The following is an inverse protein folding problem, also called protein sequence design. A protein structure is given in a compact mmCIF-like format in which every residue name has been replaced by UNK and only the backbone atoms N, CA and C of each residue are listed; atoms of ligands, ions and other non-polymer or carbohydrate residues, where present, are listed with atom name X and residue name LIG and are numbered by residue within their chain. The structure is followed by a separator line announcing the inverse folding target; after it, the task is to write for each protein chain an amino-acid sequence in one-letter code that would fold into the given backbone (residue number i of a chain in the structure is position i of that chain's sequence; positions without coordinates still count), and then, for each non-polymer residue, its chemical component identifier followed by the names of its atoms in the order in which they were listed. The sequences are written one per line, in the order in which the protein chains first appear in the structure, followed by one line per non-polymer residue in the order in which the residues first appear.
data_IF_994955232230
#
_entry.id   IF_994955232230
#
_cell.length_a   1.000
_cell.length_b   1.000
_cell.length_c   1.000
_cell.angle_alpha   90.00
_cell.angle_beta   90.00
_cell.angle_gamma   90.00
#
_symmetry.space_group_name_H-M   'P 1'
#
loop_
_entity.id
_entity.type
_entity.pdbx_description
1 polymer ?
#
# COMPACT_ATOMS: atom_id res chain seq x y z
N UNK A 1 47.24 -35.25 43.82
CA UNK A 1 47.89 -34.40 43.20
C UNK A 1 47.06 -33.10 42.93
N UNK A 2 47.76 -32.10 43.54
CA UNK A 2 49.27 -31.20 43.57
C UNK A 2 49.06 -31.00 42.63
N UNK A 3 49.69 -29.63 42.18
CA UNK A 3 49.36 -28.22 43.01
C UNK A 3 49.62 -26.85 41.98
N UNK A 4 49.26 -25.73 42.71
CA UNK A 4 49.82 -24.32 41.95
C UNK A 4 49.21 -23.77 41.15
N UNK A 5 48.83 -22.71 41.08
CA UNK A 5 49.41 -21.00 42.19
C UNK A 5 48.57 -20.47 42.28
N UNK A 6 48.34 -19.69 43.79
CA UNK A 6 47.78 -18.50 43.40
C UNK A 6 48.58 -17.03 43.08
N UNK A 7 47.91 -15.81 42.63
CA UNK A 7 48.25 -14.77 43.05
C UNK A 7 47.36 -13.89 43.32
N UNK A 8 47.40 -13.25 44.53
CA UNK A 8 46.39 -11.98 44.86
C UNK A 8 45.81 -11.15 44.46
N UNK A 9 44.69 -10.14 44.15
CA UNK A 9 44.67 -8.92 44.66
C UNK A 9 43.61 -8.84 45.64
N UNK A 10 43.43 -8.24 46.64
CA UNK A 10 43.33 -7.32 47.43
C UNK A 10 42.74 -6.20 46.98
N UNK A 11 41.33 -5.75 47.96
CA UNK A 11 41.08 -4.67 49.17
C UNK A 11 39.41 -3.92 48.69
N UNK A 12 38.87 -4.53 49.79
CA UNK A 12 37.82 -3.89 50.57
C UNK A 12 36.16 -2.82 49.75
N UNK A 13 35.09 -3.29 50.01
CA UNK A 13 34.12 -2.90 51.35
C UNK A 13 34.03 -1.33 51.76
N UNK A 14 33.10 -0.76 51.85
CA UNK A 14 32.55 0.12 52.20
C UNK A 14 31.55 0.56 51.92
N UNK A 15 29.74 0.78 51.81
CA UNK A 15 29.29 0.99 52.94
C UNK A 15 29.02 2.64 52.94
N UNK A 16 27.85 2.73 52.36
CA UNK A 16 26.87 3.88 53.46
C UNK A 16 26.66 4.79 53.57
N UNK A 17 26.02 5.11 53.38
CA UNK A 17 24.82 7.14 53.86
C UNK A 17 24.27 7.48 52.87
N UNK A 18 23.21 7.66 52.78
CA UNK A 18 22.01 8.09 53.97
C UNK A 18 21.95 9.20 54.21
N UNK A 19 21.60 10.44 54.28
CA UNK A 19 21.34 11.67 55.03
C UNK A 19 20.30 11.94 54.50
N UNK A 20 19.49 12.06 55.23
CA UNK A 20 18.10 13.04 55.81
C UNK A 20 18.22 14.19 56.02
N UNK A 21 17.82 15.47 56.08
CA UNK A 21 17.10 16.36 56.56
C UNK A 21 16.07 16.73 56.41
N UNK A 22 14.79 16.77 57.29
CA UNK A 22 13.53 17.63 57.47
C UNK A 22 14.17 18.87 57.90
N UNK A 23 13.51 19.64 56.95
CA UNK A 23 13.22 21.38 58.14
C UNK A 23 11.79 21.49 57.99
N UNK A 24 11.18 21.54 58.71
CA UNK A 24 9.32 22.89 58.78
C UNK A 24 9.97 23.92 59.84
N UNK A 25 9.13 25.07 58.64
CA UNK A 25 8.94 25.85 58.89
C UNK A 25 8.45 27.05 57.98
N UNK A 26 7.16 27.44 58.28
CA UNK A 26 6.06 27.91 57.87
C UNK A 26 6.53 29.87 57.03
N UNK A 27 6.18 29.96 55.92
CA UNK A 27 5.60 31.51 55.74
C UNK A 27 4.72 30.82 54.68
N UNK A 28 3.46 31.78 54.74
CA UNK A 28 2.26 32.13 53.95
C UNK A 28 2.53 33.17 52.47
N UNK A 29 3.44 32.72 51.55
CA UNK A 29 3.13 34.00 50.45
C UNK A 29 2.43 33.21 49.04
N UNK A 30 1.71 33.55 48.58
CA UNK A 30 1.07 33.43 47.19
C UNK A 30 2.36 32.91 45.79
N UNK A 31 3.14 32.12 45.35
CA UNK A 31 3.34 31.88 44.24
C UNK A 31 2.89 30.89 43.66
N UNK A 32 2.46 30.71 42.08
CA UNK A 32 1.99 29.89 41.46
C UNK A 32 3.03 28.82 41.15
N UNK A 33 3.06 27.72 41.45
CA UNK A 33 4.08 26.28 41.38
C UNK A 33 3.48 26.10 39.69
N UNK A 34 4.75 26.24 38.53
CA UNK A 34 4.45 25.95 37.08
C UNK A 34 4.13 24.35 37.44
N UNK A 35 3.47 23.76 37.41
CA UNK A 35 3.09 22.80 37.07
C UNK A 35 3.55 22.18 35.88
N UNK A 36 4.84 21.45 35.80
CA UNK A 36 5.09 20.84 34.34
C UNK A 36 4.39 19.81 34.25
N UNK A 37 3.38 20.39 33.57
CA UNK A 37 2.47 19.13 33.10
C UNK A 37 3.78 18.25 32.12
N UNK A 38 3.82 17.34 32.63
CA UNK A 38 4.48 15.98 31.96
C UNK A 38 3.30 15.84 30.77
N UNK A 39 3.98 16.31 29.45
CA UNK A 39 2.50 16.54 28.35
C UNK A 39 2.38 14.91 28.57
N UNK A 40 1.05 14.74 28.87
CA UNK A 40 0.10 13.54 28.57
C UNK A 40 0.79 12.86 27.25
N UNK A 41 0.69 11.80 27.14
CA UNK A 41 0.94 10.93 25.83
C UNK A 41 -0.45 11.62 24.70
N UNK A 42 0.69 12.46 24.02
CA UNK A 42 0.01 12.86 22.62
C UNK A 42 -1.27 11.45 22.48
N UNK A 43 -2.27 11.63 22.11
CA UNK A 43 -3.65 10.67 22.04
C UNK A 43 -2.85 10.27 20.38
N UNK A 44 -2.29 8.97 20.05
CA UNK A 44 -1.96 8.56 18.60
C UNK A 44 -3.40 9.07 18.06
N UNK A 45 -3.02 10.07 16.81
CA UNK A 45 -4.04 10.53 16.16
C UNK A 45 -4.23 8.98 15.66
N UNK A 46 -5.64 8.79 15.18
CA UNK A 46 -6.15 7.37 14.95
C UNK A 46 -5.44 7.09 13.48
N UNK A 47 -5.03 5.64 13.31
CA UNK A 47 -3.99 5.62 12.46
C UNK A 47 -5.04 5.64 10.55
N UNK A 48 -4.60 6.27 9.58
CA UNK A 48 -5.47 5.99 8.87
C UNK A 48 -5.67 4.74 8.14
N UNK A 49 -6.90 3.95 7.58
CA UNK A 49 -6.83 2.91 7.43
C UNK A 49 -7.95 2.67 6.17
N UNK A 50 -6.95 1.84 5.10
CA UNK A 50 -7.38 1.72 3.60
C UNK A 50 -7.63 0.50 3.29
N UNK A 51 -8.51 -0.01 2.38
CA UNK A 51 -8.59 -1.16 2.04
C UNK A 51 -7.67 -1.33 0.95
N UNK A 52 -7.11 -2.89 0.68
CA UNK A 52 -6.74 -3.01 -0.64
C UNK A 52 -6.87 -4.38 -1.51
N UNK A 53 -7.11 -4.28 -2.59
CA UNK A 53 -7.69 -5.46 -3.20
C UNK A 53 -6.78 -5.15 -4.71
N UNK A 54 -6.59 -6.46 -5.08
CA UNK A 54 -6.22 -6.57 -6.40
C UNK A 54 -6.32 -7.49 -7.32
N UNK A 55 -5.98 -7.39 -8.80
CA UNK A 55 -6.45 -8.84 -10.10
C UNK A 55 -7.55 -9.53 -9.71
N UNK A 56 -8.43 -8.58 -9.63
CA UNK A 56 -10.09 -9.32 -9.44
C UNK A 56 -10.37 -10.06 -10.55
N UNK A 57 -10.27 -9.16 -11.65
CA UNK A 57 -10.51 -10.26 -13.40
C UNK A 57 -11.60 -10.37 -13.35
N UNK A 58 -12.88 -9.66 -13.00
CA UNK A 58 -13.83 -10.22 -13.16
C UNK A 58 -14.54 -10.26 -14.33
N UNK A 59 -15.35 -11.42 -15.00
CA UNK A 59 -15.34 -12.00 -16.39
C UNK A 59 -16.68 -12.64 -16.34
N UNK A 60 -17.98 -12.79 -16.85
CA UNK A 60 -19.14 -13.70 -17.12
C UNK A 60 -18.48 -14.74 -17.67
N UNK A 61 -17.77 -15.46 -17.94
CA UNK A 61 -16.57 -16.72 -18.72
C UNK A 61 -16.20 -17.96 -17.51
N UNK A 62 -16.74 -18.62 -18.68
CA UNK A 62 -15.85 -19.85 -17.63
C UNK A 62 -14.14 -19.40 -17.53
N UNK A 63 -14.24 -20.48 -16.49
CA UNK A 63 -12.61 -20.29 -15.39
C UNK A 63 -11.69 -20.35 -17.01
N UNK A 64 -10.68 -20.14 -16.20
CA UNK A 64 -9.19 -20.05 -17.50
C UNK A 64 -7.99 -20.11 -16.36
N UNK A 65 -7.64 -21.92 -16.81
CA UNK A 65 -6.00 -22.01 -15.62
C UNK A 65 -6.82 -21.93 -14.05
N UNK A 66 -6.21 -21.13 -13.38
CA UNK A 66 -6.76 -20.66 -11.88
C UNK A 66 -7.63 -20.03 -11.39
N UNK A 67 -7.68 -19.00 -12.67
CA UNK A 67 -8.21 -17.72 -12.46
C UNK A 67 -10.15 -18.17 -12.33
N UNK A 68 -10.91 -17.85 -11.23
CA UNK A 68 -11.89 -18.54 -10.89
C UNK A 68 -12.90 -16.78 -11.15
N UNK A 69 -13.33 -15.78 -12.51
CA UNK A 69 -13.84 -14.91 -12.86
C UNK A 69 -15.10 -14.45 -12.30
N UNK A 70 -16.18 -15.72 -12.01
CA UNK A 70 -17.56 -15.40 -11.95
C UNK A 70 -17.54 -15.26 -9.85
N UNK A 71 -16.48 -15.88 -9.41
CA UNK A 71 -16.33 -16.12 -8.25
C UNK A 71 -16.21 -15.12 -7.62
N UNK A 72 -15.51 -14.41 -7.77
CA UNK A 72 -14.81 -12.77 -7.82
C UNK A 72 -15.76 -12.21 -7.03
N UNK A 73 -16.70 -12.15 -7.42
CA UNK A 73 -18.00 -10.89 -6.77
C UNK A 73 -18.07 -11.72 -5.51
N UNK A 74 -18.55 -12.76 -5.13
CA UNK A 74 -18.45 -13.64 -3.43
C UNK A 74 -17.18 -12.89 -3.08
N UNK A 75 -16.30 -13.49 -3.52
CA UNK A 75 -14.68 -12.85 -2.68
C UNK A 75 -14.78 -11.54 -2.28
N UNK A 76 -14.76 -10.69 -3.33
CA UNK A 76 -15.38 -9.05 -3.14
C UNK A 76 -16.49 -8.88 -1.70
N UNK A 77 -17.20 -9.42 -2.15
CA UNK A 77 -18.72 -8.98 -1.00
C UNK A 77 -18.27 -9.50 0.42
N UNK A 78 -16.97 -10.53 1.01
CA UNK A 78 -16.46 -11.25 1.99
C UNK A 78 -15.62 -9.79 2.12
N UNK A 79 -14.71 -9.51 0.88
CA UNK A 79 -13.47 -8.36 1.54
C UNK A 79 -14.33 -6.68 1.83
N UNK A 80 -15.44 -7.05 1.56
CA UNK A 80 -16.48 -5.53 1.51
C UNK A 80 -17.43 -5.42 3.16
N UNK A 81 -17.57 -7.05 3.75
CA UNK A 81 -18.05 -6.93 5.02
C UNK A 81 -16.75 -7.12 5.72
N UNK A 82 -15.80 -7.23 5.51
CA UNK A 82 -14.35 -7.63 6.44
C UNK A 82 -14.20 -5.56 6.68
N UNK A 83 -13.97 -5.15 4.94
CA UNK A 83 -13.64 -3.74 5.62
C UNK A 83 -14.91 -2.66 6.04
N UNK A 84 -16.05 -2.82 6.11
CA UNK A 84 -16.89 -2.31 6.92
C UNK A 84 -16.70 -2.53 8.46
N UNK A 85 -16.19 -3.78 8.81
CA UNK A 85 -15.95 -3.62 9.98
C UNK A 85 -14.92 -2.82 10.73
N UNK A 86 -14.44 -2.18 9.67
CA UNK A 86 -13.15 -1.65 10.15
C UNK A 86 -12.94 0.13 10.00
N UNK A 87 -13.99 0.34 9.86
CA UNK A 87 -14.19 1.72 9.03
C UNK A 87 -12.97 2.54 8.31
N UNK A 88 -13.30 2.39 6.83
CA UNK A 88 -11.74 2.46 5.79
C UNK A 88 -11.71 4.21 5.82
N UNK A 89 -11.16 4.55 5.45
CA UNK A 89 -10.73 5.91 4.94
C UNK A 89 -11.09 6.12 3.69
N UNK A 90 -10.50 4.95 3.45
CA UNK A 90 -10.72 4.88 1.50
C UNK A 90 -10.38 3.62 1.02
N UNK A 91 -10.47 2.81 -0.41
CA UNK A 91 -10.25 1.37 -0.52
C UNK A 91 -9.41 2.12 -1.81
N UNK A 92 -8.20 1.05 -2.18
CA UNK A 92 -7.65 1.11 -3.25
C UNK A 92 -7.79 -0.19 -4.10
N UNK A 93 -8.26 -0.20 -5.40
CA UNK A 93 -8.18 -1.45 -6.50
C UNK A 93 -6.80 -0.93 -7.21
N UNK A 94 -5.56 -2.42 -7.49
CA UNK A 94 -4.46 -2.11 -8.22
C UNK A 94 -4.31 -2.68 -9.12
N UNK A 95 -5.49 -2.61 -10.00
CA UNK A 95 -5.36 -3.04 -11.23
C UNK A 95 -5.87 -4.22 -11.51
N UNK A 96 -6.39 -4.69 -12.37
CA UNK A 96 -6.57 -5.72 -13.56
C UNK A 96 -7.88 -6.19 -12.69
N UNK A 97 -8.92 -4.90 -12.91
CA UNK A 97 -9.86 -4.74 -11.88
C UNK A 97 -11.18 -5.99 -12.62
N UNK A 98 -11.22 -5.75 -13.64
CA UNK A 98 -11.71 -7.24 -15.13
C UNK A 98 -11.11 -7.77 -15.96
N UNK A 99 -11.60 -8.68 -16.31
CA UNK A 99 -11.04 -9.77 -16.83
C UNK A 99 -11.62 -8.68 -18.95
N UNK A 100 -10.77 -9.27 -20.31
CA UNK A 100 -10.65 -9.14 -21.53
C UNK A 100 -12.25 -9.82 -22.17
N UNK A 101 -12.88 -9.29 -22.90
CA UNK A 101 -13.83 -10.45 -23.26
C UNK A 101 -13.78 -9.65 -24.90
N UNK A 102 -14.75 -10.29 -26.02
CA UNK A 102 -14.44 -10.25 -27.19
C UNK A 102 -15.13 -9.20 -27.70
N UNK A 103 -15.48 -8.27 -26.71
CA UNK A 103 -16.27 -7.28 -27.71
C UNK A 103 -16.21 -6.15 -26.19
N UNK A 104 -16.32 -4.86 -26.48
CA UNK A 104 -16.59 -3.50 -25.89
C UNK A 104 -17.42 -3.61 -25.08
N UNK A 105 -18.93 -3.88 -25.58
CA UNK A 105 -19.94 -3.91 -24.74
C UNK A 105 -20.29 -4.96 -24.09
N UNK A 106 -19.34 -6.05 -23.93
CA UNK A 106 -19.53 -7.64 -22.95
C UNK A 106 -18.54 -6.93 -21.86
N UNK A 107 -16.99 -6.11 -22.27
CA UNK A 107 -16.19 -5.74 -21.10
C UNK A 107 -16.46 -4.52 -20.46
N UNK A 108 -16.95 -3.32 -21.19
CA UNK A 108 -18.29 -2.57 -20.07
C UNK A 108 -19.41 -3.26 -19.46
N UNK A 109 -19.87 -4.09 -19.56
CA UNK A 109 -20.76 -4.95 -18.52
C UNK A 109 -20.55 -5.90 -17.81
N UNK A 110 -19.07 -6.23 -18.03
CA UNK A 110 -18.26 -6.67 -16.66
C UNK A 110 -17.88 -5.42 -16.02
N UNK A 111 -17.39 -4.45 -16.29
CA UNK A 111 -16.78 -2.83 -15.66
C UNK A 111 -17.98 -2.54 -14.91
N UNK A 112 -19.25 -2.54 -15.48
CA UNK A 112 -20.15 -2.02 -14.58
C UNK A 112 -20.70 -2.54 -13.44
N UNK A 113 -20.84 -4.15 -13.97
CA UNK A 113 -21.12 -4.75 -12.83
C UNK A 113 -20.55 -5.19 -11.85
N UNK A 114 -19.20 -4.98 -11.84
CA UNK A 114 -18.28 -5.03 -10.60
C UNK A 114 -18.18 -3.77 -10.01
N UNK A 115 -18.20 -2.58 -10.72
CA UNK A 115 -17.82 -1.54 -10.12
C UNK A 115 -19.38 -0.90 -8.95
N UNK A 116 -20.43 -1.60 -9.82
CA UNK A 116 -21.70 -1.49 -8.71
C UNK A 116 -21.86 -2.50 -7.57
N UNK A 117 -20.49 -3.09 -6.93
CA UNK A 117 -20.47 -3.78 -6.33
C UNK A 117 -19.24 -2.84 -5.49
N UNK A 118 -18.18 -2.80 -6.12
CA UNK A 118 -17.22 -2.53 -5.16
C UNK A 118 -17.46 -0.55 -4.97
N UNK A 119 -18.24 -0.28 -5.80
CA UNK A 119 -18.42 1.67 -5.70
C UNK A 119 -18.83 1.64 -4.17
N UNK A 120 -19.81 0.50 -3.50
CA UNK A 120 -20.51 0.42 -2.17
C UNK A 120 -19.45 0.46 -0.78
N UNK A 121 -18.40 -0.39 -1.32
CA UNK A 121 -17.82 -0.44 -0.06
C UNK A 121 -17.27 0.74 0.73
N UNK A 122 -16.25 1.59 -0.16
CA UNK A 122 -16.08 3.13 0.13
C UNK A 122 -16.91 4.13 -0.68
N UNK A 123 -17.36 5.06 -0.44
CA UNK A 123 -17.33 6.36 -1.16
C UNK A 123 -16.04 6.48 -1.60
N UNK A 124 -15.09 7.29 -0.76
CA UNK A 124 -13.79 7.01 -1.49
C UNK A 124 -12.78 5.92 -2.12
N UNK A 125 -12.62 5.82 -3.40
CA UNK A 125 -12.42 4.99 -3.60
C UNK A 125 -11.13 4.99 -4.87
N UNK A 126 -10.38 4.32 -4.93
CA UNK A 126 -9.03 4.66 -6.24
C UNK A 126 -8.94 3.40 -6.75
N UNK A 127 -8.41 3.74 -8.27
CA UNK A 127 -8.32 2.29 -9.16
C UNK A 127 -7.28 2.57 -9.75
N UNK A 128 -6.22 1.57 -9.57
CA UNK A 128 -4.75 1.59 -10.45
C UNK A 128 -5.44 0.98 -11.59
N UNK A 129 -4.49 1.24 -12.93
CA UNK A 129 -5.26 0.21 -14.48
C UNK A 129 -3.86 -0.71 -14.34
N UNK A 130 -4.93 -1.54 -14.72
CA UNK A 130 -4.00 -2.86 -14.88
C UNK A 130 -3.84 -3.10 -16.39
N UNK A 131 -3.40 -4.30 -16.69
CA UNK A 131 -3.53 -4.41 -18.41
C UNK A 131 -4.59 -4.88 -18.77
N UNK A 132 -5.24 -5.31 -18.20
CA UNK A 132 -6.57 -6.23 -18.22
C UNK A 132 -7.53 -5.03 -18.25
N UNK A 133 -7.83 -4.39 -17.78
CA UNK A 133 -8.70 -3.19 -18.17
C UNK A 133 -8.59 -2.42 -19.11
N UNK A 134 -7.27 -2.51 -19.98
CA UNK A 134 -7.99 -1.91 -21.41
C UNK A 134 -7.37 -3.19 -22.58
N UNK A 135 -7.42 -4.25 -22.02
CA UNK A 135 -7.21 -5.31 -23.38
C UNK A 135 -8.46 -5.21 -24.36
N UNK A 136 -9.68 -4.97 -24.06
CA UNK A 136 -10.39 -4.65 -25.40
C UNK A 136 -10.69 -3.38 -25.18
N UNK A 137 -11.11 -2.45 -23.84
CA UNK A 137 -11.37 -0.87 -23.48
C UNK A 137 -10.29 -0.09 -23.88
N UNK A 138 -10.70 1.23 -24.32
CA UNK A 138 -9.38 1.90 -23.83
C UNK A 138 -9.16 2.35 -22.40
N UNK A 139 -8.42 3.22 -22.13
CA UNK A 139 -7.94 4.53 -20.67
C UNK A 139 -9.16 4.85 -20.29
N UNK A 140 -9.95 5.86 -21.50
CA UNK A 140 -10.94 6.93 -21.23
C UNK A 140 -12.32 6.18 -21.03
N UNK A 141 -13.00 4.09 -21.75
CA UNK A 141 -13.70 3.98 -21.56
C UNK A 141 -13.87 3.41 -20.17
N UNK A 142 -12.49 3.02 -19.79
CA UNK A 142 -12.38 2.38 -18.11
C UNK A 142 -12.49 2.85 -16.93
N UNK A 143 -12.18 4.52 -17.42
CA UNK A 143 -11.74 6.02 -16.98
C UNK A 143 -13.24 6.31 -16.20
N UNK A 144 -14.04 6.53 -17.28
CA UNK A 144 -15.23 6.58 -16.83
C UNK A 144 -16.32 5.84 -16.76
N UNK A 145 -16.44 4.44 -16.77
CA UNK A 145 -17.25 3.25 -16.29
C UNK A 145 -16.53 3.10 -14.82
N UNK A 146 -15.82 3.79 -14.26
CA UNK A 146 -15.15 3.90 -12.75
C UNK A 146 -15.18 5.36 -11.89
N UNK A 147 -15.75 6.00 -12.97
CA UNK A 147 -15.99 7.42 -12.59
C UNK A 147 -14.51 8.27 -12.26
N UNK A 148 -13.69 7.83 -12.60
CA UNK A 148 -12.16 8.04 -12.53
C UNK A 148 -11.33 9.50 -13.82
N UNK A 149 -11.16 10.46 -13.02
CA UNK A 149 -10.48 11.71 -14.21
C UNK A 149 -9.45 11.29 -14.82
N UNK A 150 -8.84 10.38 -13.96
CA UNK A 150 -7.19 10.57 -14.37
C UNK A 150 -7.02 9.10 -14.17
N UNK A 151 -5.72 8.53 -15.15
CA UNK A 151 -4.97 7.45 -15.15
C UNK A 151 -4.15 6.98 -14.28
N UNK A 152 -3.29 8.64 -13.68
CA UNK A 152 -2.33 8.76 -12.54
C UNK A 152 -2.39 9.92 -12.33
N UNK A 153 -2.34 9.96 -10.64
CA UNK A 153 -2.82 11.56 -9.89
C UNK A 153 -2.05 11.43 -8.27
N UNK A 154 -2.12 12.39 -7.71
CA UNK A 154 -1.45 12.10 -6.57
C UNK A 154 -3.12 12.79 -5.14
N UNK A 155 -2.92 12.86 -4.17
CA UNK A 155 -3.84 13.24 -3.54
C UNK A 155 -3.19 13.07 -1.99
N UNK A 156 -3.79 14.37 -0.92
CA UNK A 156 -3.17 13.94 0.50
C UNK A 156 -4.40 12.97 1.20
N UNK A 157 -4.09 12.46 2.08
CA UNK A 157 -5.08 12.17 2.79
C UNK A 157 -4.42 11.73 4.71
N UNK A 158 -5.14 12.68 5.90
CA UNK A 158 -4.35 13.31 6.59
C UNK A 158 -2.99 13.74 6.56
N UNK A 159 -1.82 12.81 7.44
CA UNK A 159 -0.22 13.70 7.11
C UNK A 159 -0.01 12.78 6.00
N UNK A 160 -0.34 12.04 5.04
CA UNK A 160 0.23 11.22 4.27
C UNK A 160 -0.24 11.94 3.44
N UNK A 161 0.87 11.41 2.40
CA UNK A 161 0.76 12.18 0.24
C UNK A 161 0.44 10.67 -0.20
N UNK A 162 -0.19 10.46 -1.30
CA UNK A 162 -0.44 8.90 -1.89
C UNK A 162 -0.42 9.62 -3.72
N UNK A 163 0.13 8.64 -4.06
CA UNK A 163 -0.03 8.63 -5.92
C UNK A 163 -0.12 7.27 -6.31
N UNK A 164 -0.99 7.47 -7.61
CA UNK A 164 -1.31 6.80 -8.34
C UNK A 164 -1.00 6.51 -9.39
N UNK A 165 0.17 5.72 -9.89
CA UNK A 165 0.83 5.33 -11.10
C UNK A 165 0.11 4.30 -12.83
N UNK A 166 -0.05 5.11 -13.37
CA UNK A 166 0.14 4.19 -14.46
C UNK A 166 0.95 3.60 -15.72
N UNK A 167 1.31 2.33 -15.52
CA UNK A 167 2.41 1.77 -16.27
C UNK A 167 1.80 0.89 -17.65
N UNK A 168 0.25 1.34 -18.05
CA UNK A 168 0.24 0.84 -19.29
C UNK A 168 0.65 1.86 -20.09
N UNK A 169 1.75 1.84 -20.79
CA UNK A 169 2.49 2.33 -21.86
C UNK A 169 2.90 1.01 -22.67
N UNK A 170 3.37 1.33 -23.80
CA UNK A 170 4.53 0.68 -24.44
C UNK A 170 5.59 1.34 -24.33
N UNK A 171 6.76 0.49 -24.81
CA UNK A 171 8.44 1.11 -25.14
C UNK A 171 8.21 2.27 -25.78
N UNK A 172 7.19 2.21 -26.89
CA UNK A 172 7.54 3.79 -27.93
C UNK A 172 6.39 5.35 -26.98
N UNK A 173 6.34 4.51 -26.17
CA UNK A 173 5.10 5.96 -25.56
C UNK A 173 3.99 6.04 -25.64
N UNK A 174 3.51 4.67 -26.81
CA UNK A 174 1.92 4.94 -26.66
C UNK A 174 1.38 4.42 -25.92
N UNK A 175 -0.08 5.04 -24.94
CA UNK A 175 -0.80 4.37 -24.26
C UNK A 175 -1.27 2.76 -24.69
N UNK A 176 -1.28 1.89 -23.58
CA UNK A 176 -1.98 0.81 -23.34
C UNK A 176 -3.36 1.05 -23.95
N UNK A 177 -4.36 0.49 -25.10
CA UNK A 177 -5.60 0.40 -25.04
C UNK A 177 -5.73 -1.19 -26.31
N UNK A 178 -7.32 -1.05 -26.31
CA UNK A 178 -7.83 -2.04 -27.51
C UNK A 178 -6.76 -2.19 -28.21
N UNK A 179 -6.75 -4.09 -27.83
CA UNK A 179 -5.43 -5.31 -28.34
C UNK A 179 -4.38 -4.21 -29.28
N UNK A 180 -3.77 -3.44 -28.19
CA UNK A 180 -2.48 -2.74 -29.34
C UNK A 180 -0.84 -2.59 -28.64
N UNK A 181 -1.43 -3.70 -27.30
CA UNK A 181 0.22 -4.09 -26.42
C UNK A 181 0.24 -5.24 -26.77
N UNK A 182 1.42 -5.25 -25.57
CA UNK A 182 1.95 -6.88 -25.22
C UNK A 182 2.03 -6.39 -23.65
N UNK A 183 1.23 -7.11 -22.57
CA UNK A 183 1.69 -7.07 -21.57
C UNK A 183 2.70 -6.92 -20.65
N UNK A 184 4.09 -7.89 -21.00
CA UNK A 184 5.20 -8.21 -20.74
C UNK A 184 5.67 -6.79 -21.17
N UNK A 185 5.49 -5.35 -22.34
CA UNK A 185 6.27 -4.08 -22.41
C UNK A 185 5.62 -3.19 -21.48
N UNK A 186 5.08 -3.32 -19.99
CA UNK A 186 5.02 -2.06 -19.21
C UNK A 186 5.81 -0.92 -19.18
N UNK A 187 5.41 -0.08 -19.67
CA UNK A 187 6.36 1.53 -19.47
C UNK A 187 5.46 2.78 -18.46
N UNK A 188 6.01 3.24 -17.86
CA UNK A 188 5.69 4.87 -17.46
C UNK A 188 6.21 5.99 -18.32
N UNK A 189 5.28 6.95 -19.37
CA UNK A 189 5.97 7.74 -19.84
C UNK A 189 6.67 8.40 -19.57
N UNK A 190 7.27 9.54 -20.91
CA UNK A 190 8.44 10.80 -20.08
C UNK A 190 7.26 11.67 -19.39
N UNK A 191 6.58 11.75 -19.76
CA UNK A 191 5.11 13.37 -19.47
C UNK A 191 5.17 12.70 -17.57
N UNK A 192 5.01 11.60 -17.28
CA UNK A 192 4.07 11.12 -16.15
C UNK A 192 5.30 10.90 -15.13
N UNK A 193 6.59 10.92 -15.47
CA UNK A 193 8.22 10.58 -14.61
C UNK A 193 8.37 11.77 -14.54
N UNK A 194 8.05 12.72 -15.29
CA UNK A 194 8.36 14.18 -14.67
C UNK A 194 7.35 15.16 -14.43
N UNK A 195 5.70 14.52 -14.37
CA UNK A 195 4.97 14.57 -13.16
C UNK A 195 5.62 14.35 -12.02
N UNK A 196 5.96 13.05 -11.56
CA UNK A 196 6.09 12.18 -10.45
C UNK A 196 7.13 13.34 -9.43
N UNK A 197 8.27 13.76 -10.09
CA UNK A 197 9.46 14.19 -9.67
C UNK A 197 9.17 15.58 -9.66
N UNK A 198 8.14 16.43 -10.24
CA UNK A 198 7.35 17.78 -9.86
C UNK A 198 6.46 17.72 -8.52
N UNK A 199 5.72 16.72 -8.77
CA UNK A 199 4.92 16.28 -7.51
C UNK A 199 5.48 15.87 -5.82
N UNK A 200 6.47 14.89 -6.45
CA UNK A 200 7.57 14.69 -5.37
C UNK A 200 8.04 15.78 -4.68
N UNK A 201 9.12 16.65 -5.52
CA UNK A 201 9.41 17.94 -5.09
C UNK A 201 8.86 18.49 -4.29
N UNK A 202 7.04 18.61 -4.50
CA UNK A 202 6.09 19.47 -3.45
C UNK A 202 5.72 18.90 -2.42
N UNK A 203 6.23 18.12 -2.23
CA UNK A 203 5.42 17.42 -1.00
C UNK A 203 6.45 17.08 0.78
N UNK A 204 6.73 17.30 1.21
CA UNK A 204 7.54 16.79 2.42
C UNK A 204 6.54 15.37 3.32
N UNK A 205 5.47 15.23 2.85
CA UNK A 205 4.96 14.41 3.80
C UNK A 205 5.40 12.62 3.18
N UNK A 206 5.22 12.00 4.38
CA UNK A 206 5.51 10.42 3.96
C UNK A 206 4.76 9.99 3.07
N UNK A 207 5.33 9.46 1.95
CA UNK A 207 4.64 9.18 0.56
C UNK A 207 4.39 7.32 0.21
N UNK A 208 2.86 7.23 0.22
CA UNK A 208 2.18 5.55 -0.27
C UNK A 208 2.31 5.70 -1.80
N UNK A 209 2.85 4.94 -2.54
CA UNK A 209 2.75 4.81 -4.09
C UNK A 209 2.01 3.87 -4.40
N UNK A 210 0.51 3.63 -5.68
CA UNK A 210 -0.07 2.76 -5.84
C UNK A 210 0.67 2.38 -7.25
N UNK A 211 0.53 1.35 -7.69
CA UNK A 211 0.57 1.05 -9.00
C UNK A 211 0.81 -1.01 -9.05
N UNK A 212 0.18 -1.17 -10.73
CA UNK A 212 -0.19 -2.66 -10.91
C UNK A 212 1.12 -3.14 -11.49
N UNK A 213 2.01 -2.88 -12.34
CA UNK A 213 3.04 -3.82 -12.76
C UNK A 213 4.01 -3.06 -11.74
N UNK A 214 4.88 -4.19 -11.47
CA UNK A 214 6.22 -4.23 -10.50
C UNK A 214 7.15 -3.33 -10.37
N UNK A 215 7.31 -2.91 -9.93
CA UNK A 215 8.79 -2.02 -9.93
C UNK A 215 10.09 -2.42 -9.15
N UNK A 216 9.52 -3.29 -8.15
CA UNK A 216 10.87 -3.96 -7.81
C UNK A 216 11.74 -5.00 -8.49
N UNK A 217 10.83 -5.34 -9.68
CA UNK A 217 12.02 -6.92 -10.86
C UNK A 217 12.26 -6.35 -11.88
N UNK A 218 12.95 -7.12 -12.73
CA UNK A 218 13.72 -7.01 -13.75
C UNK A 218 12.86 -8.15 -15.03
N UNK A 219 11.72 -8.47 -14.55
CA UNK A 219 11.93 -10.11 -15.13
C UNK A 219 10.45 -9.69 -16.18
N UNK A 220 9.40 -10.41 -16.66
CA UNK A 220 8.07 -10.02 -17.51
C UNK A 220 7.32 -8.81 -16.32
N UNK A 221 7.18 -9.30 -15.73
CA UNK A 221 6.00 -8.80 -14.38
C UNK A 221 6.17 -6.97 -14.44
N UNK A 222 7.74 -7.01 -14.29
CA UNK A 222 8.38 -5.95 -14.12
C UNK A 222 8.47 -4.38 -15.36
N UNK A 223 7.70 -3.28 -15.21
CA UNK A 223 8.04 -1.84 -15.58
C UNK A 223 9.26 -2.01 -16.32
N UNK A 224 9.19 -1.24 -17.58
CA UNK A 224 10.86 -1.55 -18.23
C UNK A 224 12.11 -0.34 -17.91
N UNK A 225 11.21 0.57 -17.69
CA UNK A 225 12.09 1.99 -16.88
C UNK A 225 11.88 1.76 -15.43
N UNK A 226 11.44 0.61 -14.40
CA UNK A 226 11.01 0.60 -13.29
C UNK A 226 12.89 1.16 -12.55
N UNK A 227 13.62 1.12 -13.31
CA UNK A 227 14.76 2.00 -12.30
C UNK A 227 14.92 3.50 -12.17
N UNK A 228 14.13 3.81 -13.73
CA UNK A 228 14.01 5.12 -13.56
C UNK A 228 13.22 5.83 -12.64
N UNK A 229 12.21 5.30 -12.33
CA UNK A 229 10.99 5.83 -11.12
C UNK A 229 11.69 5.46 -10.03
N UNK A 230 12.24 4.08 -9.58
CA UNK A 230 12.86 3.83 -8.71
C UNK A 230 13.61 4.92 -7.83
N UNK A 231 14.28 5.15 -8.75
CA UNK A 231 15.40 6.42 -8.46
C UNK A 231 14.94 8.01 -8.26
N UNK A 232 13.40 7.89 -8.63
CA UNK A 232 12.87 9.11 -8.84
C UNK A 232 12.00 9.24 -6.39
N UNK A 233 11.72 8.10 -6.64
CA UNK A 233 11.37 7.72 -5.19
C UNK A 233 12.90 7.44 -4.12
N UNK A 234 13.60 7.42 -4.49
CA UNK A 234 15.06 7.36 -3.78
C UNK A 234 15.29 8.68 -3.45
N UNK A 235 15.44 9.56 -4.89
CA UNK A 235 15.81 10.97 -4.73
C UNK A 235 15.36 11.80 -3.60
N UNK A 236 13.78 11.83 -3.49
CA UNK A 236 12.42 12.20 -2.91
C UNK A 236 12.72 12.15 -1.64
N UNK A 237 13.87 10.81 -0.70
CA UNK A 237 13.62 10.31 0.59
C UNK A 237 12.30 10.64 0.90
N UNK A 238 11.06 10.70 0.42
CA UNK A 238 9.93 10.87 1.28
C UNK A 238 8.62 9.69 1.13
N UNK A 239 9.07 8.14 -0.15
CA UNK A 239 8.64 7.26 -0.17
C UNK A 239 8.75 5.95 0.44
N UNK A 240 8.00 5.79 1.48
CA UNK A 240 7.95 5.02 2.59
C UNK A 240 7.40 3.47 1.94
N UNK A 241 6.65 3.70 0.87
CA UNK A 241 6.26 2.00 0.24
C UNK A 241 5.58 2.05 -0.88
N UNK A 242 5.58 1.04 -1.86
CA UNK A 242 4.92 0.95 -3.31
C UNK A 242 3.74 -0.66 -2.72
N UNK A 243 2.53 -0.39 -3.25
CA UNK A 243 2.10 -1.28 -3.36
C UNK A 243 1.18 -1.66 -4.67
N UNK A 244 1.74 -2.63 -5.14
CA UNK A 244 1.22 -3.44 -6.59
C UNK A 244 0.30 -4.96 -6.76
N UNK A 245 0.20 -5.37 -7.71
CA UNK A 245 -0.20 -6.55 -8.34
C UNK A 245 0.34 -7.30 -9.23
N UNK A 246 -0.28 -7.55 -9.86
CA UNK A 246 0.22 -8.22 -11.92
C UNK A 246 0.74 -9.77 -11.74
N UNK A 247 1.25 -10.03 -10.69
CA UNK A 247 2.21 -11.75 -10.72
C UNK A 247 1.67 -12.49 -9.57
N UNK A 248 0.64 -12.16 -9.33
CA UNK A 248 -0.70 -13.12 -8.53
C UNK A 248 -0.83 -13.56 -7.29
N UNK A 249 1.01 -13.27 -6.61
CA UNK A 249 1.64 -14.18 -5.72
C UNK A 249 2.13 -12.74 -4.54
N UNK A 250 2.03 -13.05 -3.26
CA UNK A 250 2.22 -12.63 -2.47
C UNK A 250 4.01 -12.29 -2.69
N UNK A 251 4.64 -11.34 -2.62
CA UNK A 251 5.84 -11.03 -2.80
C UNK A 251 6.10 -9.82 -1.77
N UNK A 252 7.51 -9.56 -1.58
CA UNK A 252 8.13 -8.22 -0.66
C UNK A 252 9.59 -8.35 -0.93
N UNK A 253 9.87 -6.68 -1.21
CA UNK A 253 11.13 -6.72 -1.46
C UNK A 253 11.45 -5.38 -0.30
N UNK A 254 12.53 -5.17 0.06
CA UNK A 254 12.99 -3.54 0.62
C UNK A 254 14.33 -3.32 -0.05
N UNK A 255 14.28 -2.26 -1.37
CA UNK A 255 14.87 -1.06 -1.53
C UNK A 255 15.37 0.34 -2.01
N UNK A 256 16.62 0.42 -1.46
CA UNK A 256 16.91 1.31 -0.83
C UNK A 256 16.11 2.06 0.40
N UNK A 257 15.74 1.23 1.01
CA UNK A 257 14.52 1.55 2.40
C UNK A 257 13.03 1.83 2.22
N UNK A 258 12.99 1.93 0.98
CA UNK A 258 11.47 2.12 0.51
C UNK A 258 11.22 0.07 0.31
N UNK A 259 9.72 0.09 0.83
CA UNK A 259 8.96 -1.62 0.84
C UNK A 259 7.95 -1.42 -0.62
N UNK A 260 8.65 -3.04 -0.79
CA UNK A 260 7.48 -3.12 -2.38
C UNK A 260 6.65 -4.07 -2.01
N UNK A 261 5.59 -4.29 -2.11
CA UNK A 261 4.81 -5.06 -1.56
C UNK A 261 3.99 -5.65 -2.66
N UNK A 262 4.22 -6.84 -3.29
CA UNK A 262 2.82 -6.88 -4.22
C UNK A 262 1.90 -8.19 -3.43
N UNK A 263 0.41 -7.83 -3.65
CA UNK A 263 -0.52 -8.47 -3.67
C UNK A 263 -0.61 -9.28 -3.98
N UNK A 264 -1.58 -10.50 -3.36
CA UNK A 264 -1.91 -12.02 -3.88
C UNK A 264 -3.35 -11.90 -5.00
N UNK A 265 -3.33 -12.35 -5.88
CA UNK A 265 -4.34 -11.74 -6.72
C UNK A 265 -5.93 -12.49 -6.19
N UNK A 266 -7.07 -11.84 -6.22
CA UNK A 266 -8.32 -12.24 -5.55
C UNK A 266 -9.13 -13.24 -6.91
N UNK A 267 -8.51 -13.87 -7.83
CA UNK A 267 -9.47 -13.89 -8.79
C UNK A 267 -8.60 -15.84 -8.81
N UNK A 268 -7.71 -15.47 -8.09
CA UNK A 268 -7.21 -17.32 -8.61
C UNK A 268 -8.05 -17.99 -7.02
N UNK A 269 -8.00 -19.49 -7.50
CA UNK A 269 -8.43 -20.34 -6.98
C UNK A 269 -10.24 -20.76 -6.78
N UNK A 270 -10.54 -21.81 -6.66
CA UNK A 270 -11.83 -21.65 -5.96
C UNK A 270 -12.17 -21.09 -4.90
N UNK A 271 -13.45 -21.18 -4.39
CA UNK A 271 -13.81 -20.46 -3.22
C UNK A 271 -13.16 -19.47 -2.41
N UNK A 272 -13.73 -19.35 -1.41
CA UNK A 272 -13.52 -17.73 -0.31
C UNK A 272 -12.22 -18.18 0.36
N UNK A 273 -11.82 -19.58 0.65
CA UNK A 273 -10.40 -19.72 1.03
C UNK A 273 -9.16 -19.50 0.28
N UNK A 274 -9.90 -19.34 -0.85
CA UNK A 274 -8.43 -18.77 -1.75
C UNK A 274 -8.51 -16.85 -2.13
N UNK A 275 -9.37 -16.28 -1.18
CA UNK A 275 -9.74 -14.76 -1.57
C UNK A 275 -7.99 -14.45 -1.42
N UNK A 276 -7.97 -13.18 -1.66
CA UNK A 276 -7.15 -12.52 -1.21
C UNK A 276 -7.33 -10.53 -0.76
N UNK A 277 -6.95 -9.99 -0.05
CA UNK A 277 -7.82 -8.67 0.19
C UNK A 277 -6.77 -8.14 1.55
N UNK A 278 -6.59 -7.52 2.02
CA UNK A 278 -6.06 -6.57 3.34
C UNK A 278 -6.59 -5.03 3.48
N UNK A 279 -6.56 -4.77 5.36
CA UNK A 279 -6.49 -3.31 5.41
C UNK A 279 -5.39 -3.32 5.69
N UNK A 280 -5.04 -1.61 5.52
CA UNK A 280 -3.30 -0.98 5.81
C UNK A 280 -4.12 -0.24 6.87
N UNK A 281 -3.47 -0.24 7.48
CA UNK A 281 -3.05 0.71 9.16
C UNK A 281 -1.98 1.53 8.49
N UNK A 282 -2.06 3.20 8.63
CA UNK A 282 -0.83 3.85 8.61
C UNK A 282 -0.94 4.94 9.33
N UNK A 283 -0.09 4.46 10.81
CA UNK A 283 0.16 5.42 11.74
C UNK A 283 0.76 6.80 11.90
N UNK A 284 0.60 7.45 12.95
CA UNK A 284 1.06 9.57 12.47
C UNK A 284 2.66 9.36 12.46
N UNK A 285 3.19 7.87 12.80
CA UNK A 285 5.17 8.10 13.18
C UNK A 285 5.76 7.27 11.41
N UNK A 286 4.58 7.26 10.96
CA UNK A 286 5.08 6.33 9.54
C UNK A 286 4.92 5.00 9.80
N UNK A 287 4.85 4.57 10.70
CA UNK A 287 4.58 2.73 10.78
C UNK A 287 3.24 2.34 9.89
N UNK A 288 3.72 0.90 8.75
CA UNK A 288 2.56 0.49 8.07
C UNK A 288 2.62 -0.30 8.36
N UNK A 289 0.94 -1.08 8.57
CA UNK A 289 1.04 -2.40 9.27
C UNK A 289 0.13 -3.01 8.36
N UNK A 290 0.09 -4.45 8.06
CA UNK A 290 -1.10 -4.72 6.45
C UNK A 290 -1.61 -5.65 7.32
N UNK A 291 -2.71 -6.25 7.55
CA UNK A 291 -3.92 -7.04 7.75
C UNK A 291 -4.18 -7.97 6.44
N UNK A 292 -3.16 -8.96 6.66
CA UNK A 292 -3.73 -9.95 5.06
C UNK A 292 -4.95 -10.86 5.56
N UNK A 293 -5.84 -11.00 4.72
CA UNK A 293 -7.50 -11.92 4.80
C UNK A 293 -6.96 -13.45 3.36
N UNK A 294 -7.27 -14.34 4.60
CA UNK A 294 -7.06 -15.67 3.41
C UNK A 294 -5.78 -16.04 3.03
N UNK A 295 -5.69 -15.79 1.90
CA UNK A 295 -4.32 -15.75 1.34
C UNK A 295 -3.25 -14.59 1.27
N UNK A 296 -3.76 -13.69 1.59
CA UNK A 296 -3.07 -12.13 1.55
C UNK A 296 -1.73 -12.71 2.72
N UNK A 297 -0.27 -12.11 2.51
CA UNK A 297 0.05 -11.96 3.77
C UNK A 297 -0.10 -10.88 4.77
N UNK A 298 0.37 -10.67 5.83
CA UNK A 298 0.56 -9.58 6.41
C UNK A 298 2.14 -9.02 6.76
N UNK A 299 2.12 -7.96 7.30
CA UNK A 299 3.16 -7.01 7.24
C UNK A 299 2.93 -5.92 7.96
N UNK A 300 4.42 -5.51 8.82
CA UNK A 300 4.53 -4.37 10.08
C UNK A 300 5.62 -3.89 9.63
N UNK A 301 5.63 -2.99 9.22
CA UNK A 301 6.91 -2.00 8.82
C UNK A 301 6.84 -0.64 9.81
N UNK A 302 7.54 -1.06 10.89
CA UNK A 302 7.83 0.60 11.81
C UNK A 302 9.28 1.57 10.98
N UNK A 303 8.93 2.69 11.30
CA UNK A 303 9.99 3.85 10.85
C UNK A 303 11.07 3.92 11.75
#
# INVERSE_FOLDING_TARGET
MIDKTARERQIQRRAFLRDGSLLLCGASLSGALPSRLFADKTDAAQPLRIGLVTDLHYADKPHAGSRYYRQTLDKLAEAGDEFQKQKLDFVVELGDFIDAADSVETELGYLTRINRDFSKICQKRHYVLGNHCVQTLKKEEFLAGVEQPKSYYSFDAGDFHFIVLDACFRSDGEPYGRNNFKWTDPNIPAAELEWLKSDLAKTTKPTVVFGHQRLDVGNHYGVKNASAVRKIFEDSQTVLAVFQGHSHKNDYHQIAGIHYCTMVAMVEGTGPENNGFSTMALSGDGTIKITGFRKQDRYEWPV
#
